data_IF_738820414749
#
_entry.id   IF_738820414749
#
_cell.length_a   1.000
_cell.length_b   1.000
_cell.length_c   1.000
_cell.angle_alpha   90.00
_cell.angle_beta   90.00
_cell.angle_gamma   90.00
#
_symmetry.space_group_name_H-M   'P 1'
#
loop_
_entity.id
_entity.type
_entity.pdbx_description
1 polymer ?
#
# COMPACT_ATOMS: atom_id res chain seq x y z
N UNK A 1 23.76 6.32 -28.48
CA UNK A 1 22.59 6.61 -27.43
C UNK A 1 22.45 5.14 -26.72
N UNK A 2 22.94 4.72 -25.41
CA UNK A 2 22.41 4.25 -24.32
C UNK A 2 20.92 4.26 -23.99
N UNK A 3 19.79 3.28 -24.02
CA UNK A 3 18.91 3.43 -23.06
C UNK A 3 19.07 3.00 -22.00
N UNK A 4 19.45 3.57 -20.59
CA UNK A 4 19.54 3.39 -19.88
C UNK A 4 18.04 2.37 -19.24
N UNK A 5 18.16 1.38 -18.97
CA UNK A 5 17.29 0.37 -18.05
C UNK A 5 15.94 1.17 -17.03
N UNK A 6 15.14 1.21 -17.13
CA UNK A 6 14.22 1.84 -16.71
C UNK A 6 13.87 0.18 -15.55
N UNK A 7 14.11 0.55 -14.66
CA UNK A 7 13.85 -0.69 -13.33
C UNK A 7 13.20 -1.76 -13.86
N UNK A 8 13.57 -2.97 -14.00
CA UNK A 8 12.76 -3.98 -14.45
C UNK A 8 11.87 -4.75 -13.40
N UNK A 9 10.71 -4.98 -13.51
CA UNK A 9 10.25 -5.89 -13.10
C UNK A 9 10.96 -7.08 -11.63
N UNK A 10 10.56 -6.98 -10.64
CA UNK A 10 10.61 -8.12 -9.36
C UNK A 10 10.37 -9.42 -10.06
N UNK A 11 11.84 -10.01 -9.99
CA UNK A 11 11.40 -11.68 -10.38
C UNK A 11 10.00 -12.43 -9.64
N UNK A 12 9.29 -12.50 -8.93
CA UNK A 12 7.99 -12.82 -8.09
C UNK A 12 7.09 -12.29 -8.67
N UNK A 13 7.18 -10.59 -9.37
CA UNK A 13 6.24 -10.05 -10.54
C UNK A 13 5.94 -10.17 -11.82
N UNK A 14 7.35 -10.88 -11.79
CA UNK A 14 7.38 -11.52 -13.90
C UNK A 14 6.74 -12.66 -13.59
N UNK A 15 6.77 -13.53 -12.67
CA UNK A 15 6.15 -14.65 -12.57
C UNK A 15 5.05 -14.61 -12.53
N UNK A 16 4.36 -13.95 -11.84
CA UNK A 16 2.82 -13.41 -11.91
C UNK A 16 2.09 -13.13 -12.95
N UNK A 17 3.10 -12.30 -13.32
CA UNK A 17 2.65 -11.40 -14.96
C UNK A 17 2.31 -12.57 -16.09
N UNK A 18 3.59 -13.34 -15.89
CA UNK A 18 3.75 -14.42 -16.77
C UNK A 18 2.82 -15.40 -17.04
N UNK A 19 2.41 -16.02 -15.60
CA UNK A 19 1.07 -16.90 -15.49
C UNK A 19 0.19 -16.66 -15.69
N UNK A 20 -0.19 -14.92 -15.80
CA UNK A 20 -1.56 -14.78 -15.69
C UNK A 20 -1.26 -14.52 -17.15
N UNK A 21 -0.50 -13.78 -18.24
CA UNK A 21 -0.66 -13.58 -19.37
C UNK A 21 -0.59 -14.89 -20.33
N UNK A 22 -0.39 -16.04 -19.79
CA UNK A 22 -0.30 -17.42 -20.59
C UNK A 22 -1.44 -17.48 -20.62
N UNK A 23 -2.56 -17.18 -19.96
CA UNK A 23 -4.45 -17.49 -19.75
C UNK A 23 -5.12 -16.20 -20.42
N UNK A 24 -4.64 -14.93 -20.18
CA UNK A 24 -5.45 -13.77 -20.24
C UNK A 24 -4.82 -12.50 -21.13
N UNK A 25 -3.42 -12.07 -20.36
CA UNK A 25 -2.61 -11.05 -21.00
C UNK A 25 -2.00 -10.64 -21.92
N UNK A 26 -1.79 -10.09 -22.78
CA UNK A 26 0.08 -9.84 -23.55
C UNK A 26 0.77 -9.58 -22.76
N UNK A 27 1.80 -10.15 -22.53
CA UNK A 27 2.91 -10.49 -21.72
C UNK A 27 4.00 -9.26 -22.50
N UNK A 28 3.77 -9.05 -23.71
CA UNK A 28 4.53 -7.62 -24.18
C UNK A 28 4.35 -6.13 -23.73
N UNK A 29 3.21 -6.24 -23.81
CA UNK A 29 2.45 -4.81 -23.04
C UNK A 29 2.33 -4.65 -21.36
N UNK A 30 2.87 -5.37 -20.95
CA UNK A 30 2.61 -5.21 -18.73
C UNK A 30 4.16 -3.65 -19.13
N UNK A 31 3.51 -3.76 -17.71
CA UNK A 31 4.30 -2.48 -17.44
C UNK A 31 3.72 -2.24 -15.86
N UNK A 32 4.65 -1.87 -14.65
CA UNK A 32 4.89 -1.22 -13.52
C UNK A 32 4.02 -0.02 -13.66
N UNK A 33 2.91 0.27 -12.61
CA UNK A 33 2.46 1.80 -12.54
C UNK A 33 2.89 2.24 -11.51
N UNK A 34 3.67 1.61 -10.46
CA UNK A 34 3.89 2.26 -9.01
C UNK A 34 3.83 1.30 -7.79
N UNK A 35 4.27 1.89 -7.07
CA UNK A 35 4.46 1.17 -5.54
C UNK A 35 4.13 1.78 -4.02
N UNK A 36 3.19 1.55 -4.01
CA UNK A 36 2.23 2.20 -2.54
C UNK A 36 2.71 1.43 -1.44
N UNK A 37 3.26 2.41 -0.46
CA UNK A 37 3.99 2.13 1.15
C UNK A 37 3.00 1.99 1.80
N UNK A 38 2.56 0.82 2.95
CA UNK A 38 2.06 1.19 4.06
C UNK A 38 2.17 2.15 5.31
N UNK A 39 1.31 3.05 5.59
CA UNK A 39 1.42 3.99 6.74
C UNK A 39 0.76 3.87 7.41
N UNK A 40 1.09 4.45 9.14
CA UNK A 40 0.57 4.43 10.29
C UNK A 40 -0.81 5.33 10.13
N UNK A 41 -1.50 5.61 10.61
CA UNK A 41 -2.41 6.59 10.73
C UNK A 41 -3.09 6.86 12.28
N UNK A 42 -3.69 7.85 12.34
CA UNK A 42 -4.06 8.33 13.84
C UNK A 42 -4.90 9.39 13.84
N UNK A 43 -5.76 9.47 14.91
CA UNK A 43 -7.00 11.05 14.56
C UNK A 43 -5.64 11.70 14.87
N UNK A 44 -6.31 12.69 14.25
CA UNK A 44 -5.76 14.49 14.28
C UNK A 44 -5.61 14.92 15.67
N UNK A 45 -4.27 15.58 15.94
CA UNK A 45 -3.91 15.82 17.15
C UNK A 45 -3.47 14.73 18.44
N UNK A 46 -3.14 13.70 17.52
CA UNK A 46 -2.62 12.34 18.51
C UNK A 46 -1.42 12.67 18.43
N UNK A 47 -0.83 11.75 19.58
CA UNK A 47 0.44 11.80 19.66
C UNK A 47 1.24 11.41 18.41
N UNK A 48 2.59 11.78 18.16
CA UNK A 48 3.36 11.50 17.14
C UNK A 48 3.89 10.16 17.44
N UNK A 49 4.39 8.84 16.75
CA UNK A 49 4.73 8.10 16.64
C UNK A 49 6.32 7.77 15.88
N UNK A 50 7.26 7.36 16.37
CA UNK A 50 8.25 6.96 15.84
C UNK A 50 7.95 5.69 15.49
N UNK A 51 8.40 5.90 13.90
CA UNK A 51 7.80 3.74 13.23
C UNK A 51 9.29 3.65 12.27
N UNK A 52 10.64 5.00 12.29
CA UNK A 52 11.64 4.67 11.22
C UNK A 52 12.29 3.44 11.30
N UNK A 53 11.98 2.47 12.12
CA UNK A 53 12.90 1.33 12.62
C UNK A 53 12.37 0.41 13.50
N UNK A 54 12.93 -1.04 13.45
CA UNK A 54 11.79 -2.13 13.93
C UNK A 54 12.06 -1.80 15.10
N UNK A 55 13.33 -1.75 16.29
CA UNK A 55 13.12 -1.19 17.42
C UNK A 55 12.11 -0.25 17.75
N UNK A 56 11.71 1.26 17.01
CA UNK A 56 10.76 1.84 17.40
C UNK A 56 9.44 1.41 17.33
N UNK A 57 8.92 0.62 15.76
CA UNK A 57 7.98 -0.17 15.83
C UNK A 57 7.47 -1.37 16.86
N UNK A 58 8.72 -1.68 17.30
CA UNK A 58 8.46 -2.30 18.55
C UNK A 58 7.94 -1.87 19.57
N UNK A 59 8.30 -0.75 20.18
CA UNK A 59 7.87 0.18 21.35
C UNK A 59 6.51 0.58 21.06
N UNK A 60 5.93 1.28 19.57
CA UNK A 60 5.07 1.89 19.12
C UNK A 60 3.82 0.97 19.34
N UNK A 61 3.71 -0.37 18.88
CA UNK A 61 3.23 -1.44 18.55
C UNK A 61 2.82 -2.11 19.93
N UNK A 62 3.46 -1.87 20.55
CA UNK A 62 3.79 -2.34 22.64
C UNK A 62 3.01 -1.17 22.90
N UNK A 63 3.17 -0.12 23.23
CA UNK A 63 2.51 0.60 23.47
C UNK A 63 0.99 1.54 23.09
N UNK A 64 0.93 1.00 22.10
CA UNK A 64 -0.62 1.61 21.37
C UNK A 64 -1.28 0.51 22.09
N UNK A 65 -2.78 1.63 22.42
CA UNK A 65 -3.68 1.25 22.70
C UNK A 65 -5.16 0.04 22.29
N UNK A 66 -5.05 0.75 20.65
CA UNK A 66 -5.62 -0.26 19.31
C UNK A 66 -4.82 -0.14 18.46
N UNK A 67 -4.72 -1.36 17.39
CA UNK A 67 -4.03 -1.81 16.63
C UNK A 67 -5.28 -2.05 15.18
N UNK A 68 -5.44 -1.46 14.28
CA UNK A 68 -6.61 -1.03 13.48
C UNK A 68 -5.92 -1.84 11.84
N UNK A 69 -6.16 -2.53 11.58
CA UNK A 69 -5.76 -3.12 10.01
C UNK A 69 -6.66 -4.07 9.82
N UNK A 70 -7.29 -4.18 8.09
CA UNK A 70 -8.08 -5.15 7.74
C UNK A 70 -7.79 -6.04 7.33
N UNK A 71 -8.82 -7.23 6.67
CA UNK A 71 -8.51 -8.64 6.64
C UNK A 71 -8.39 -8.63 5.10
N UNK A 72 -7.70 -7.75 4.15
CA UNK A 72 -7.39 -7.75 2.65
C UNK A 72 -5.82 -7.79 2.92
N UNK A 73 -5.42 -7.90 1.76
CA UNK A 73 -4.14 -8.21 1.22
C UNK A 73 -2.91 -7.10 2.61
N UNK A 74 -2.96 -5.89 2.89
CA UNK A 74 -2.47 -4.51 3.28
C UNK A 74 -2.25 -5.13 4.82
N UNK A 75 -3.86 -5.53 5.90
CA UNK A 75 -3.66 -5.93 6.66
C UNK A 75 -3.29 -6.57 6.63
N UNK A 76 -3.46 -7.90 6.17
CA UNK A 76 -2.57 -9.12 6.31
C UNK A 76 -0.57 -9.02 6.39
N UNK A 77 -0.47 -7.88 5.84
CA UNK A 77 1.26 -7.58 6.10
C UNK A 77 1.29 -6.96 7.19
N UNK A 78 0.41 -6.37 7.90
CA UNK A 78 0.57 -6.04 9.28
C UNK A 78 0.38 -7.05 10.34
N UNK A 79 -0.32 -7.94 10.34
CA UNK A 79 -0.08 -9.14 10.97
C UNK A 79 0.84 -10.15 11.03
N UNK A 80 1.78 -10.15 10.00
CA UNK A 80 2.84 -10.84 9.30
C UNK A 80 3.78 -10.16 10.06
N UNK A 81 3.70 -8.44 10.16
CA UNK A 81 4.83 -8.00 11.06
C UNK A 81 4.84 -8.30 12.59
N UNK A 82 3.57 -7.99 12.94
CA UNK A 82 3.34 -7.99 14.19
C UNK A 82 3.58 -9.74 15.15
N UNK A 83 3.48 -10.56 14.13
CA UNK A 83 3.59 -12.37 14.22
C UNK A 83 5.95 -12.04 14.18
N UNK A 84 5.94 -11.26 13.28
CA UNK A 84 7.65 -11.44 13.02
C UNK A 84 8.09 -11.20 14.17
N UNK A 85 7.90 -9.45 14.87
CA UNK A 85 8.06 -8.93 16.03
C UNK A 85 7.81 -10.03 17.49
N UNK A 86 6.98 -10.99 17.61
CA UNK A 86 6.82 -11.50 18.46
C UNK A 86 5.52 -11.01 19.46
N UNK A 87 4.83 -10.09 18.49
CA UNK A 87 3.69 -9.13 19.55
C UNK A 87 2.36 -9.64 19.45
N UNK A 88 2.21 -10.93 18.70
CA UNK A 88 0.73 -11.54 18.46
C UNK A 88 0.33 -11.46 19.55
N UNK A 89 0.57 -12.32 20.90
CA UNK A 89 -0.40 -12.50 22.40
C UNK A 89 -0.10 -10.75 22.95
N UNK A 90 0.33 -9.94 22.93
CA UNK A 90 0.14 -9.22 23.71
C UNK A 90 -0.32 -8.00 23.07
N UNK A 91 -0.35 -8.08 21.46
CA UNK A 91 -1.28 -6.83 20.81
C UNK A 91 -2.83 -7.67 20.76
N UNK A 92 -3.13 -8.91 20.89
CA UNK A 92 -4.71 -9.58 20.25
C UNK A 92 -5.63 -9.05 20.70
N UNK A 93 -5.15 -8.65 22.12
CA UNK A 93 -6.66 -8.02 22.87
C UNK A 93 -7.11 -6.74 22.30
N UNK A 94 -6.26 -5.83 22.07
CA UNK A 94 -5.90 -4.25 21.36
C UNK A 94 -6.35 -3.97 19.85
N UNK A 95 -5.86 -5.58 18.97
CA UNK A 95 -6.22 -5.67 17.59
C UNK A 95 -7.84 -5.54 17.20
N UNK A 96 -7.91 -4.83 16.57
CA UNK A 96 -9.22 -4.71 15.77
C UNK A 96 -8.91 -4.92 14.02
N UNK A 97 -9.66 -6.08 13.68
CA UNK A 97 -9.95 -6.47 12.27
C UNK A 97 -11.28 -5.89 11.29
N UNK A 98 -10.92 -4.89 10.81
CA UNK A 98 -11.85 -4.40 9.60
C UNK A 98 -12.39 -5.33 8.13
N UNK A 99 -12.63 -5.39 7.73
CA UNK A 99 -13.48 -5.63 6.51
C UNK A 99 -12.72 -5.05 5.35
N UNK A 100 -13.02 -3.56 5.43
CA UNK A 100 -12.34 -2.68 3.78
C UNK A 100 -11.67 -1.70 4.50
N UNK A 101 -10.65 -1.08 3.79
CA UNK A 101 -9.83 0.08 3.97
C UNK A 101 -10.75 1.15 4.98
N UNK A 102 -12.07 1.57 3.98
CA UNK A 102 -12.92 2.40 4.48
C UNK A 102 -13.37 2.51 5.82
N UNK A 103 -13.82 1.11 6.66
CA UNK A 103 -14.17 0.58 7.64
C UNK A 103 -13.23 0.92 8.66
N UNK A 104 -11.71 0.62 8.23
CA UNK A 104 -10.69 0.70 8.78
C UNK A 104 -10.42 2.44 9.43
N UNK A 105 -10.54 2.83 8.84
CA UNK A 105 -10.48 4.81 8.58
C UNK A 105 -11.12 5.29 9.70
N UNK A 106 -12.86 5.17 9.50
CA UNK A 106 -13.45 5.03 10.56
C UNK A 106 -13.57 4.68 11.31
N UNK A 107 -13.54 3.51 11.60
CA UNK A 107 -13.06 2.60 12.72
C UNK A 107 -11.59 3.45 13.70
N UNK A 108 -10.89 4.10 13.32
CA UNK A 108 -9.87 4.87 13.62
C UNK A 108 -10.57 6.40 14.27
N UNK A 109 -10.84 7.06 13.29
CA UNK A 109 -11.56 8.41 13.44
C UNK A 109 -13.02 8.19 14.66
N UNK A 110 -13.26 7.36 15.12
CA UNK A 110 -14.49 6.88 16.13
C UNK A 110 -13.58 6.54 17.53
N UNK A 111 -11.85 6.28 17.44
CA UNK A 111 -11.24 5.95 18.80
C UNK A 111 -11.37 7.63 19.57
N UNK A 112 -11.33 7.10 20.62
CA UNK A 112 -10.54 8.09 22.20
C UNK A 112 -9.86 7.73 22.95
N UNK A 113 -9.64 6.62 22.68
CA UNK A 113 -8.40 6.38 23.42
C UNK A 113 -7.10 7.12 23.42
N UNK A 114 -6.33 7.40 23.99
CA UNK A 114 -4.94 8.40 23.59
C UNK A 114 -4.12 7.92 22.24
N UNK A 115 -3.92 6.42 22.55
CA UNK A 115 -2.74 6.18 21.83
C UNK A 115 -3.58 4.81 20.93
N UNK A 116 -4.29 5.66 19.92
CA UNK A 116 -5.09 4.65 18.59
C UNK A 116 -3.92 4.65 17.51
N UNK A 117 -3.85 3.37 16.78
CA UNK A 117 -2.86 3.19 15.43
C UNK A 117 -3.59 2.45 14.44
N UNK A 118 -4.11 3.24 13.46
CA UNK A 118 -4.35 2.70 12.18
C UNK A 118 -3.65 2.44 10.96
N UNK A 119 -3.18 1.28 10.28
CA UNK A 119 -2.83 0.41 9.01
C UNK A 119 -3.57 0.57 7.72
N UNK A 120 -3.05 1.78 7.32
CA UNK A 120 -3.70 1.29 5.31
C UNK A 120 -2.32 2.02 4.60
N UNK A 121 -2.73 1.65 3.46
CA UNK A 121 -1.94 2.76 1.86
C UNK A 121 -1.89 3.61 2.52
N UNK A 122 -0.72 4.64 2.33
CA UNK A 122 -0.43 5.60 2.45
C UNK A 122 -1.37 6.17 1.27
N UNK A 123 -1.96 6.07 0.30
CA UNK A 123 -2.98 7.21 -1.07
C UNK A 123 -4.24 6.83 0.13
N UNK A 124 -4.60 5.60 0.73
CA UNK A 124 -5.95 5.72 1.47
C UNK A 124 -5.97 6.70 3.04
N UNK A 125 -4.60 6.59 3.47
CA UNK A 125 -5.09 7.15 4.58
C UNK A 125 -5.23 8.63 4.13
N UNK A 126 -4.59 9.52 3.35
CA UNK A 126 -5.22 10.25 2.34
C UNK A 126 -6.45 10.80 1.99
N UNK A 127 -6.90 10.19 0.91
CA UNK A 127 -8.27 10.35 1.03
C UNK A 127 -9.26 9.97 2.26
N UNK A 128 -8.81 9.27 2.94
CA UNK A 128 -9.40 9.60 4.22
C UNK A 128 -9.19 10.84 5.45
N UNK A 129 -8.43 11.14 5.33
CA UNK A 129 -7.89 12.32 5.85
C UNK A 129 -9.32 13.46 6.75
N UNK A 130 -10.19 13.71 5.61
CA UNK A 130 -11.40 14.53 6.38
C UNK A 130 -12.48 13.91 7.08
N UNK A 131 -12.08 12.67 7.62
CA UNK A 131 -12.49 11.88 8.86
C UNK A 131 -11.98 12.54 9.82
N UNK A 132 -10.77 13.26 9.91
CA UNK A 132 -10.25 13.92 11.68
C UNK A 132 -9.38 12.50 11.55
N UNK A 133 -8.44 12.00 10.45
CA UNK A 133 -7.03 11.15 10.80
C UNK A 133 -6.09 11.52 9.84
N UNK A 134 -4.70 11.30 10.80
CA UNK A 134 -3.74 12.23 9.57
C UNK A 134 -2.71 11.02 9.33
N UNK A 135 -1.64 11.36 8.53
CA UNK A 135 -0.47 9.87 8.47
C UNK A 135 0.50 10.41 9.54
N UNK A 136 0.38 9.23 10.43
CA UNK A 136 1.72 9.79 11.47
C UNK A 136 3.05 9.09 11.04
N UNK A 137 3.33 8.22 9.98
CA UNK A 137 4.35 8.26 9.15
C UNK A 137 4.35 6.55 8.37
N UNK A 138 5.26 6.59 7.52
CA UNK A 138 5.51 5.42 6.78
C UNK A 138 6.07 3.96 7.31
N UNK A 139 5.83 3.03 7.05
CA UNK A 139 5.97 2.09 7.59
C UNK A 139 7.79 1.73 6.55
N UNK A 140 8.80 1.32 6.76
CA UNK A 140 10.04 0.82 6.70
C UNK A 140 10.12 -0.84 5.68
N UNK A 141 10.06 -0.26 4.28
CA UNK A 141 10.04 -1.62 3.03
C UNK A 141 10.67 -2.82 3.33
N UNK A 142 11.91 -2.50 3.76
CA UNK A 142 12.18 -4.08 4.75
C UNK A 142 11.73 -4.61 5.73
N UNK A 143 10.89 -4.31 6.77
CA UNK A 143 10.02 -4.63 7.67
C UNK A 143 8.75 -4.63 6.99
N UNK A 144 8.10 -4.04 5.81
CA UNK A 144 6.38 -3.93 5.41
C UNK A 144 6.88 -3.45 4.04
N UNK A 145 6.63 -4.78 2.84
CA UNK A 145 7.31 -4.58 1.87
C UNK A 145 6.28 -3.68 0.68
N UNK A 146 6.27 -2.51 0.07
CA UNK A 146 5.21 -2.26 -0.69
C UNK A 146 4.84 -3.19 -1.68
N UNK A 147 3.39 -2.49 -2.17
CA UNK A 147 1.94 -3.50 -2.85
C UNK A 147 2.55 -2.18 -4.48
N UNK A 148 3.06 -3.27 -5.22
CA UNK A 148 3.42 -2.52 -6.54
C UNK A 148 1.91 -2.75 -7.29
N UNK A 149 1.77 -1.99 -8.37
CA UNK A 149 0.59 -2.52 -8.92
C UNK A 149 1.43 -2.87 -10.56
N UNK A 150 0.78 -3.73 -11.50
CA UNK A 150 1.38 -3.81 -12.86
C UNK A 150 0.00 -3.52 -13.62
N UNK A 151 0.09 -3.37 -14.69
CA UNK A 151 -1.12 -3.73 -15.91
C UNK A 151 -0.35 -4.07 -17.15
N UNK A 152 -1.36 -4.49 -18.20
CA UNK A 152 -0.93 -4.75 -19.42
C UNK A 152 -2.25 -5.24 -20.18
N UNK A 153 -2.25 -5.03 -21.68
CA UNK A 153 -3.56 -4.95 -22.48
C UNK A 153 -4.07 -7.11 -22.03
N UNK A 154 -5.37 -7.23 -22.43
CA UNK A 154 -5.83 -8.34 -22.42
C UNK A 154 -5.90 -8.83 -23.95
N UNK A 155 -5.33 -10.44 -23.74
CA UNK A 155 -5.63 -11.17 -25.25
C UNK A 155 -7.20 -11.01 -25.69
N UNK A 156 -8.04 -11.14 -24.93
CA UNK A 156 -9.61 -11.32 -25.19
C UNK A 156 -9.79 -9.65 -25.80
N UNK A 157 -9.47 -8.72 -26.16
CA UNK A 157 -10.15 -7.48 -25.79
C UNK A 157 -11.09 -7.65 -27.59
N UNK A 158 -12.77 -7.78 -27.36
CA UNK A 158 -12.97 -6.79 -28.83
C UNK A 158 -12.97 -5.19 -29.07
N UNK A 159 -12.29 -4.87 -29.70
CA UNK A 159 -12.04 -3.57 -30.24
C UNK A 159 -12.85 -3.65 -31.16
N UNK A 160 -14.06 -2.75 -31.57
CA UNK A 160 -15.41 -2.09 -32.04
C UNK A 160 -15.41 -0.91 -32.23
N UNK A 161 -14.14 0.14 -32.22
CA UNK A 161 -13.73 1.07 -32.12
C UNK A 161 -12.51 1.57 -32.86
N UNK A 162 -12.68 2.66 -34.38
CA UNK A 162 -11.19 2.60 -35.03
C UNK A 162 -10.20 3.23 -33.96
N UNK A 163 -8.46 2.05 -33.94
CA UNK A 163 -7.94 2.87 -33.81
C UNK A 163 -7.63 4.18 -33.06
N UNK A 164 -7.47 4.46 -31.47
CA UNK A 164 -6.29 5.29 -30.65
C UNK A 164 -5.98 4.07 -30.76
N UNK A 165 -4.30 4.03 -31.24
CA UNK A 165 -3.54 3.66 -30.73
C UNK A 165 -3.28 3.85 -29.43
N UNK A 166 -3.37 2.81 -28.51
CA UNK A 166 -3.23 2.94 -26.72
C UNK A 166 -1.71 2.98 -27.09
N UNK A 167 -1.16 4.04 -26.93
CA UNK A 167 0.67 3.86 -26.28
C UNK A 167 0.87 3.23 -25.34
N UNK A 168 1.77 2.75 -25.72
CA UNK A 168 2.53 2.26 -24.30
C UNK A 168 2.27 2.66 -22.87
N UNK A 169 1.91 2.38 -22.14
CA UNK A 169 2.15 2.73 -21.10
C UNK A 169 3.09 3.24 -20.52
N UNK A 170 4.81 2.40 -21.01
CA UNK A 170 5.84 2.62 -20.98
C UNK A 170 6.51 4.17 -21.72
N UNK A 171 5.11 4.29 -22.11
CA UNK A 171 6.27 5.63 -23.16
C UNK A 171 6.38 7.01 -22.08
N UNK A 172 7.26 7.77 -22.29
CA UNK A 172 7.74 8.63 -21.81
C UNK A 172 6.41 9.91 -21.27
N UNK A 173 5.77 10.59 -20.53
CA UNK A 173 4.33 11.21 -20.06
C UNK A 173 5.33 12.66 -19.74
N UNK A 174 4.79 13.44 -20.15
CA UNK A 174 5.25 14.43 -20.14
C UNK A 174 5.31 15.25 -18.68
N UNK A 175 6.67 15.67 -17.97
CA UNK A 175 6.95 15.67 -16.65
C UNK A 175 5.97 16.85 -15.85
N UNK A 176 4.97 16.71 -16.05
CA UNK A 176 3.64 17.66 -15.30
C UNK A 176 2.54 16.90 -14.71
N UNK A 177 2.26 15.93 -14.86
CA UNK A 177 0.61 14.92 -14.33
C UNK A 177 1.18 14.46 -13.23
N UNK A 178 2.33 14.35 -12.58
CA UNK A 178 2.45 13.62 -11.38
C UNK A 178 3.14 14.77 -10.02
N UNK A 179 2.61 16.06 -10.39
CA UNK A 179 3.62 17.29 -9.67
C UNK A 179 2.74 16.99 -8.01
N UNK A 180 1.70 16.79 -8.27
CA UNK A 180 0.97 16.53 -6.83
C UNK A 180 1.52 15.39 -5.69
N UNK A 181 2.35 14.55 -6.15
CA UNK A 181 2.70 13.74 -5.52
C UNK A 181 3.79 12.91 -5.53
N UNK A 182 5.06 14.47 -5.36
CA UNK A 182 6.62 14.02 -4.75
C UNK A 182 6.24 14.04 -3.04
N UNK A 183 6.58 12.98 -2.79
CA UNK A 183 7.45 13.06 -0.84
C UNK A 183 9.03 12.62 -1.67
#
# INVERSE_FOLDING_TARGET
MRVLSAGGLNEGVRRCVEAFASSTLRADTTAQLGCISVGAAVPTGAPRYDLSSESSLYCTLTAAEALIHNRASSGMKIARLIERLGLSEITSTKTIRTQTGAENMEALARRRSARPLGFRQVTEIRLHAHLGIELAGILPDDLVPRTCCSAGLSNTGHHDEPHLECSPISAPRRAGEYSQMRV
#
